data_IF_038425754859
#
_entry.id   IF_038425754859
#
_cell.length_a   1.000
_cell.length_b   1.000
_cell.length_c   1.000
_cell.angle_alpha   90.00
_cell.angle_beta   90.00
_cell.angle_gamma   90.00
#
_symmetry.space_group_name_H-M   'P 1'
#
loop_
_entity.id
_entity.type
_entity.pdbx_description
1 polymer ?
#
# COMPACT_ATOMS: atom_id res chain seq x y z
N UNK A 1 -13.94 4.50 -23.67
CA UNK A 1 -13.67 3.95 -22.46
C UNK A 1 -12.59 3.28 -22.64
N UNK A 2 -11.89 3.45 -21.92
CA UNK A 2 -10.40 3.01 -22.53
C UNK A 2 -10.36 1.10 -22.00
N UNK A 3 -10.50 0.54 -23.04
CA UNK A 3 -10.47 -0.87 -23.28
C UNK A 3 -9.50 -1.93 -22.23
N UNK A 4 -9.82 -2.73 -21.90
CA UNK A 4 -8.84 -3.19 -20.99
C UNK A 4 -7.41 -4.14 -21.46
N UNK A 5 -6.41 -2.88 -21.86
CA UNK A 5 -5.44 -3.98 -22.80
C UNK A 5 -4.42 -4.84 -21.68
N UNK A 6 -4.11 -5.94 -22.63
CA UNK A 6 -2.92 -6.86 -21.76
C UNK A 6 -1.98 -6.60 -20.19
N UNK A 7 -1.54 -5.40 -20.81
CA UNK A 7 -1.00 -4.60 -19.51
C UNK A 7 -1.33 -4.11 -18.15
N UNK A 8 -2.65 -3.48 -18.48
CA UNK A 8 -3.91 -3.14 -17.33
C UNK A 8 -4.15 -4.57 -16.75
N UNK A 9 -3.91 -5.59 -17.40
CA UNK A 9 -4.70 -6.85 -16.93
C UNK A 9 -3.56 -7.33 -15.64
N UNK A 10 -2.68 -7.27 -16.76
CA UNK A 10 -0.81 -8.04 -16.09
C UNK A 10 -1.01 -6.70 -14.49
N UNK A 11 -1.11 -5.76 -14.18
CA UNK A 11 -0.75 -4.76 -13.29
C UNK A 11 -2.09 -5.10 -12.38
N UNK A 12 -3.33 -5.11 -12.70
CA UNK A 12 -4.16 -5.73 -11.60
C UNK A 12 -4.13 -7.13 -10.97
N UNK A 13 -3.16 -8.26 -12.21
CA UNK A 13 -3.20 -9.39 -11.45
C UNK A 13 -1.81 -9.15 -10.34
N UNK A 14 -0.81 -8.32 -10.60
CA UNK A 14 -0.01 -8.20 -9.74
C UNK A 14 -0.35 -7.46 -8.21
N UNK A 15 -1.18 -6.37 -8.52
CA UNK A 15 -1.58 -5.59 -7.57
C UNK A 15 -2.72 -6.47 -6.66
N UNK A 16 -3.49 -7.19 -7.00
CA UNK A 16 -3.97 -8.56 -6.52
C UNK A 16 -3.39 -9.36 -5.84
N UNK A 17 -2.57 -10.18 -6.03
CA UNK A 17 -1.46 -10.67 -5.41
C UNK A 17 -0.74 -10.15 -4.03
N UNK A 18 -0.42 -9.16 -4.63
CA UNK A 18 0.16 -8.36 -3.47
C UNK A 18 -0.51 -7.99 -2.66
N UNK A 19 -1.97 -7.01 -2.86
CA UNK A 19 -2.65 -7.38 -1.38
C UNK A 19 -3.36 -8.28 -0.65
N UNK A 20 -3.47 -9.50 -1.27
CA UNK A 20 -3.17 -11.17 -0.74
C UNK A 20 -2.31 -10.69 0.33
N UNK A 21 -0.72 -10.97 -0.01
CA UNK A 21 0.31 -10.89 0.91
C UNK A 21 0.10 -9.56 1.76
N UNK A 22 -0.29 -8.84 1.48
CA UNK A 22 -0.17 -7.36 2.65
C UNK A 22 -1.15 -7.79 3.49
N UNK A 23 -2.45 -8.51 2.95
CA UNK A 23 -3.50 -8.85 4.62
C UNK A 23 -3.40 -10.10 5.16
N UNK A 24 -2.25 -11.17 4.81
CA UNK A 24 -1.71 -12.07 5.51
C UNK A 24 -0.76 -11.30 6.84
N UNK A 25 0.36 -10.27 6.20
CA UNK A 25 1.60 -9.73 7.03
C UNK A 25 0.40 -8.97 8.20
N UNK A 26 -0.56 -8.02 7.36
CA UNK A 26 -1.44 -7.54 8.66
C UNK A 26 -1.52 -8.31 9.53
N UNK A 27 -2.60 -9.42 9.12
CA UNK A 27 -3.17 -10.73 10.17
C UNK A 27 -2.33 -11.28 10.85
N UNK A 28 -0.65 -11.22 10.64
CA UNK A 28 0.07 -11.87 10.82
C UNK A 28 0.80 -10.70 12.90
N UNK A 29 1.01 -9.55 11.91
CA UNK A 29 0.54 -8.65 12.80
C UNK A 29 -0.05 -7.96 14.21
N UNK A 30 -1.01 -8.26 13.95
CA UNK A 30 -2.12 -8.38 14.99
C UNK A 30 -2.61 -9.10 15.57
N UNK A 31 -2.11 -10.72 15.16
CA UNK A 31 -1.53 -11.87 16.09
C UNK A 31 -0.87 -11.18 17.11
N UNK A 32 0.49 -11.17 16.67
CA UNK A 32 1.40 -10.22 17.25
C UNK A 32 1.30 -8.91 18.38
N UNK A 33 0.18 -8.56 18.39
CA UNK A 33 0.22 -7.28 18.82
C UNK A 33 0.51 -6.07 18.51
N UNK A 34 1.20 -6.10 17.28
CA UNK A 34 1.99 -5.11 16.83
C UNK A 34 1.30 -4.02 15.59
N UNK A 35 0.26 -4.49 15.31
CA UNK A 35 -1.01 -3.56 15.05
C UNK A 35 -2.16 -4.15 15.78
N UNK A 36 -3.30 -2.69 16.00
CA UNK A 36 -4.02 -3.20 16.10
C UNK A 36 -5.38 -4.11 15.91
N UNK A 37 -6.20 -4.95 16.71
CA UNK A 37 -7.12 -5.89 16.60
C UNK A 37 -8.08 -5.47 15.76
N UNK A 38 -8.16 -4.06 15.80
CA UNK A 38 -9.95 -3.99 15.08
C UNK A 38 -9.35 -3.21 13.73
N UNK A 39 -8.12 -3.41 12.87
CA UNK A 39 -7.79 -2.73 11.87
C UNK A 39 -8.60 -4.26 10.51
N UNK A 40 -9.09 -3.56 9.84
CA UNK A 40 -9.31 -4.15 8.67
C UNK A 40 -8.14 -4.87 7.61
N UNK A 41 -7.94 -5.75 7.82
CA UNK A 41 -6.72 -6.05 6.89
C UNK A 41 -6.46 -5.60 5.68
N UNK A 42 -7.96 -6.12 4.99
CA UNK A 42 -8.12 -5.64 3.38
C UNK A 42 -8.17 -4.33 2.91
N UNK A 43 -8.72 -3.54 3.72
CA UNK A 43 -8.70 -2.07 3.70
C UNK A 43 -7.83 -1.08 3.43
N UNK A 44 -6.93 -1.96 5.06
CA UNK A 44 -5.05 -1.75 5.27
C UNK A 44 -4.58 -1.60 4.32
N UNK A 45 -4.59 -3.03 3.47
CA UNK A 45 -3.92 -3.32 1.70
C UNK A 45 -4.04 -2.64 1.19
N UNK A 46 -5.27 -2.15 1.12
CA UNK A 46 -5.88 -0.96 -0.29
C UNK A 46 -5.20 -0.30 -0.12
N UNK A 47 -5.45 0.53 0.89
CA UNK A 47 -4.47 1.71 1.55
C UNK A 47 -2.94 2.05 1.29
N UNK A 48 -2.66 0.78 1.60
CA UNK A 48 -0.88 0.95 1.78
C UNK A 48 -0.80 0.81 0.01
N UNK A 49 -1.37 -0.36 -0.80
CA UNK A 49 -1.08 0.12 -2.13
C UNK A 49 -1.42 1.95 -3.15
N UNK A 50 -2.24 2.12 -2.34
CA UNK A 50 -3.13 3.52 -2.92
C UNK A 50 -1.71 4.35 -2.38
N UNK A 51 -1.10 4.19 -1.40
CA UNK A 51 -0.09 5.04 -0.83
C UNK A 51 1.41 4.92 -2.06
N UNK A 52 1.85 3.73 -2.04
CA UNK A 52 2.85 3.65 -3.69
C UNK A 52 2.24 4.42 -4.71
N UNK A 53 0.81 4.13 -5.14
CA UNK A 53 0.73 4.76 -6.49
C UNK A 53 0.58 5.86 -6.30
N UNK A 54 0.11 6.60 -5.17
CA UNK A 54 -0.07 8.24 -4.84
C UNK A 54 1.94 8.72 -5.04
N UNK A 55 2.51 7.62 -4.58
CA UNK A 55 3.98 8.36 -4.92
C UNK A 55 4.19 8.67 -6.31
N UNK A 56 4.11 7.47 -6.83
CA UNK A 56 4.46 7.18 -8.21
C UNK A 56 4.09 8.07 -9.07
N UNK A 57 2.41 8.58 -8.76
CA UNK A 57 1.32 9.47 -9.50
C UNK A 57 2.41 10.89 -9.41
N UNK A 58 2.79 11.31 -8.05
CA UNK A 58 3.40 12.48 -7.29
C UNK A 58 5.05 13.07 -8.03
N UNK A 59 5.40 11.35 -8.43
CA UNK A 59 7.14 11.47 -9.30
C UNK A 59 6.65 11.63 -10.49
N UNK A 60 5.56 11.04 -11.40
CA UNK A 60 5.68 11.56 -12.89
C UNK A 60 5.69 13.20 -12.67
N UNK A 61 4.16 13.48 -11.56
CA UNK A 61 4.05 14.77 -11.80
C UNK A 61 4.80 15.94 -11.85
N UNK A 62 5.84 15.73 -10.54
CA UNK A 62 7.04 16.58 -10.66
C UNK A 62 8.46 16.11 -11.69
N UNK A 63 8.28 15.49 -12.26
CA UNK A 63 9.18 14.74 -13.11
C UNK A 63 10.29 14.52 -12.81
N UNK A 64 10.29 13.44 -11.39
CA UNK A 64 11.37 13.48 -10.50
C UNK A 64 11.14 12.31 -9.73
N UNK A 65 11.46 11.18 -10.74
CA UNK A 65 11.44 9.52 -10.11
C UNK A 65 12.16 9.34 -8.93
N UNK A 66 12.82 10.36 -8.66
CA UNK A 66 13.88 9.57 -7.31
C UNK A 66 12.73 10.07 -6.30
N UNK A 67 11.98 11.19 -6.31
CA UNK A 67 11.25 11.91 -5.28
C UNK A 67 10.74 10.50 -4.57
N UNK A 68 9.91 9.48 -5.43
CA UNK A 68 9.58 8.76 -4.61
C UNK A 68 10.24 8.34 -3.74
N UNK A 69 11.27 7.61 -3.98
CA UNK A 69 12.53 6.85 -2.80
C UNK A 69 12.14 7.90 -1.46
N UNK A 70 12.60 9.11 -1.74
CA UNK A 70 12.83 9.58 -0.84
C UNK A 70 11.63 10.10 0.02
N UNK A 71 10.45 10.27 -0.21
CA UNK A 71 9.13 10.64 0.51
C UNK A 71 8.76 9.31 0.80
N UNK A 72 8.94 8.08 0.04
CA UNK A 72 9.04 6.56 0.65
C UNK A 72 8.27 6.37 2.40
N UNK A 73 9.70 6.75 3.42
CA UNK A 73 9.80 6.73 4.38
C UNK A 73 8.87 7.56 5.43
N UNK A 74 8.48 8.76 4.72
CA UNK A 74 7.60 9.70 5.67
C UNK A 74 5.96 8.91 5.34
N UNK A 75 5.58 8.66 4.44
CA UNK A 75 4.43 8.01 3.88
C UNK A 75 4.07 6.74 4.72
N UNK A 76 5.44 6.16 4.78
CA UNK A 76 5.30 4.64 5.14
C UNK A 76 5.10 5.05 7.15
N UNK A 77 5.93 6.16 7.52
CA UNK A 77 5.51 6.10 8.88
C UNK A 77 4.21 6.97 9.21
N UNK A 78 3.71 7.40 8.14
CA UNK A 78 2.26 8.30 8.85
C UNK A 78 1.11 6.68 8.37
N UNK A 79 1.12 5.78 7.75
CA UNK A 79 0.53 4.52 7.38
C UNK A 79 0.81 3.47 8.67
N UNK A 80 2.02 3.39 8.90
CA UNK A 80 2.35 2.33 10.40
C UNK A 80 1.51 3.28 11.63
N UNK A 81 1.62 4.35 11.72
CA UNK A 81 1.48 5.24 12.50
C UNK A 81 -0.70 4.75 12.88
N UNK A 82 -1.38 4.83 11.53
CA UNK A 82 -2.53 5.02 11.49
C UNK A 82 -3.30 3.28 11.67
N UNK A 83 -2.11 2.42 11.62
CA UNK A 83 -2.52 1.09 11.94
C UNK A 83 -2.14 0.18 12.84
N UNK A 84 -1.10 0.82 13.81
CA UNK A 84 -0.37 0.51 15.46
C UNK A 84 -1.14 0.10 16.51
N UNK A 85 -0.86 -0.76 16.59
CA UNK A 85 -1.34 -0.68 18.24
C UNK A 85 -0.90 0.77 18.80
N UNK A 86 -2.06 0.84 19.66
CA UNK A 86 -1.96 1.76 20.58
C UNK A 86 -1.48 1.06 22.36
N UNK A 87 -1.44 -0.35 22.64
CA UNK A 87 -1.01 -0.76 23.81
C UNK A 87 0.30 -0.10 24.06
#
# INVERSE_FOLDING_TARGET
RADMTPAKRMVQTLLARYAVRLQQLIDEGKTQGELAVAVDATAAATLFIGTIQGLVMQSLLAGDVAAMRRQAPGVFAIYRRGIGSTL
#
